data_IF_827128181793
#
_entry.id   IF_827128181793
#
_cell.length_a   1.000
_cell.length_b   1.000
_cell.length_c   1.000
_cell.angle_alpha   90.00
_cell.angle_beta   90.00
_cell.angle_gamma   90.00
#
_symmetry.space_group_name_H-M   'P 1'
#
loop_
_entity.id
_entity.type
_entity.pdbx_description
1 polymer ?
#
# COMPACT_ATOMS: atom_id res chain seq x y z
N UNK A 1 19.93 0.60 -2.60
CA UNK A 1 19.89 -0.78 -2.96
C UNK A 1 18.66 -0.74 -2.50
N UNK A 2 18.50 -0.87 -0.49
CA UNK A 2 17.53 -0.36 0.52
C UNK A 2 17.57 0.78 0.31
N UNK A 3 18.38 1.93 0.76
CA UNK A 3 18.01 3.16 1.13
C UNK A 3 17.38 4.24 -0.11
N UNK A 4 17.72 3.35 -1.42
CA UNK A 4 16.33 3.79 -2.33
C UNK A 4 14.94 3.78 -2.19
N UNK A 5 14.67 2.30 -1.60
CA UNK A 5 13.62 1.52 -1.36
C UNK A 5 12.56 2.23 -0.14
N UNK A 6 13.73 2.86 0.57
CA UNK A 6 13.01 3.98 2.27
C UNK A 6 12.66 5.47 1.38
N UNK A 7 13.70 5.74 0.59
CA UNK A 7 13.45 6.75 0.51
C UNK A 7 12.35 7.25 -0.58
N UNK A 8 12.19 5.99 -1.82
CA UNK A 8 11.12 5.48 -2.22
C UNK A 8 9.04 5.85 -1.47
N UNK A 9 9.75 4.82 -0.67
CA UNK A 9 8.43 4.76 0.47
C UNK A 9 7.78 6.45 0.92
N UNK A 10 9.07 7.04 1.36
CA UNK A 10 8.94 8.38 1.86
C UNK A 10 8.39 9.04 0.74
N UNK A 11 8.94 8.94 -0.67
CA UNK A 11 8.07 10.03 -1.56
C UNK A 11 6.31 9.31 -1.72
N UNK A 12 6.31 8.18 -1.53
CA UNK A 12 5.01 7.21 -1.59
C UNK A 12 4.32 8.21 -0.72
N UNK A 13 4.85 7.93 0.72
CA UNK A 13 3.87 8.42 1.76
C UNK A 13 3.20 10.21 1.34
N UNK A 14 3.98 10.59 0.91
CA UNK A 14 4.20 12.02 1.07
C UNK A 14 2.90 12.36 -0.72
N UNK A 15 3.42 11.42 -1.81
CA UNK A 15 2.70 11.40 -2.63
C UNK A 15 0.78 10.99 -2.53
N UNK A 16 0.51 10.13 -1.62
CA UNK A 16 -0.13 9.74 -1.09
C UNK A 16 -0.75 10.45 -0.30
N UNK A 17 -0.42 11.56 0.34
CA UNK A 17 -1.19 12.90 1.48
C UNK A 17 -1.42 13.56 0.70
N UNK A 18 -1.51 13.60 -0.60
CA UNK A 18 -1.98 14.96 -1.78
C UNK A 18 -2.70 13.86 -3.14
N UNK A 19 -2.53 12.70 -3.07
CA UNK A 19 -3.18 12.11 -4.26
C UNK A 19 -4.39 11.73 -3.46
N UNK A 20 -5.96 11.71 -4.41
CA UNK A 20 -6.81 11.38 -4.81
C UNK A 20 -7.44 10.60 -5.66
N UNK A 21 -8.90 10.08 -5.33
CA UNK A 21 -9.11 9.42 -6.76
C UNK A 21 -8.45 8.47 -7.37
N UNK A 22 -8.47 8.06 -8.63
CA UNK A 22 -7.82 7.10 -9.47
C UNK A 22 -5.91 7.15 -9.72
N UNK A 23 -5.48 8.30 -9.06
CA UNK A 23 -3.95 8.74 -8.49
C UNK A 23 -3.28 7.88 -7.50
N UNK A 24 -3.81 7.95 -6.52
CA UNK A 24 -4.13 6.77 -5.10
C UNK A 24 -3.82 5.96 -5.41
N UNK A 25 -5.41 5.24 -6.00
CA UNK A 25 -5.19 3.85 -6.17
C UNK A 25 -3.60 3.19 -6.92
N UNK A 26 -3.23 3.82 -8.14
CA UNK A 26 -2.34 3.94 -8.49
C UNK A 26 -1.04 3.89 -7.49
N UNK A 27 -0.51 4.97 -6.94
CA UNK A 27 0.32 4.69 -5.47
C UNK A 27 0.14 4.02 -4.62
N UNK A 28 -1.21 3.14 -4.04
CA UNK A 28 -1.60 2.05 -3.22
C UNK A 28 -0.39 1.39 -3.97
N UNK A 29 -1.16 0.24 -5.19
CA UNK A 29 -0.32 -0.06 -6.12
C UNK A 29 1.17 -0.45 -6.35
N UNK A 30 1.68 0.47 -6.27
CA UNK A 30 3.56 0.84 -6.26
C UNK A 30 3.65 1.26 -4.37
N UNK A 31 3.09 1.27 -3.65
CA UNK A 31 3.42 1.19 -2.09
C UNK A 31 3.34 -0.37 -1.97
N UNK A 32 2.33 -1.12 -2.63
CA UNK A 32 2.24 -2.37 -1.95
C UNK A 32 3.57 -3.32 -3.13
N UNK A 33 4.05 -3.02 -3.80
CA UNK A 33 4.92 -3.38 -4.57
C UNK A 33 6.36 -3.30 -3.79
N UNK A 34 6.58 -1.98 -3.54
CA UNK A 34 7.86 -1.63 -2.55
C UNK A 34 8.22 -2.25 -1.22
N UNK A 35 6.72 -2.40 -0.75
CA UNK A 35 6.40 -3.42 0.54
C UNK A 35 6.63 -4.32 0.59
N UNK A 36 6.04 -5.19 -0.75
CA UNK A 36 6.90 -7.00 -0.69
C UNK A 36 7.96 -7.14 -1.01
N UNK A 37 8.34 -5.91 -1.94
CA UNK A 37 10.35 -5.78 -1.69
C UNK A 37 11.26 -5.36 -0.97
N UNK A 38 10.85 -4.93 0.55
CA UNK A 38 11.02 -4.54 1.64
C UNK A 38 11.54 -6.07 2.47
N UNK A 39 9.75 -6.65 2.16
CA UNK A 39 9.22 -8.00 2.92
C UNK A 39 10.57 -8.64 2.44
N UNK A 40 10.51 -9.09 1.41
CA UNK A 40 11.78 -10.26 0.40
C UNK A 40 13.29 -9.57 1.04
N UNK A 41 13.11 -8.76 1.53
CA UNK A 41 14.92 -8.77 1.60
C UNK A 41 14.96 -8.16 3.96
N UNK A 42 13.59 -9.06 4.08
CA UNK A 42 13.70 -8.96 5.64
C UNK A 42 13.88 -7.72 6.20
N UNK A 43 13.27 -6.37 5.53
CA UNK A 43 13.29 -5.07 6.47
C UNK A 43 12.47 -4.60 6.84
N UNK A 44 12.23 -4.20 7.86
CA UNK A 44 11.32 -3.58 8.69
C UNK A 44 10.42 -2.45 7.86
N UNK A 45 8.56 -2.97 7.43
CA UNK A 45 8.27 -1.80 7.00
C UNK A 45 7.56 -0.76 7.89
N UNK A 46 7.58 0.42 8.01
CA UNK A 46 6.40 1.06 8.63
C UNK A 46 5.02 0.82 8.87
N UNK A 47 4.63 1.07 10.25
CA UNK A 47 3.33 0.82 10.40
C UNK A 47 2.38 1.65 9.69
N UNK A 48 2.78 2.78 9.44
CA UNK A 48 1.75 3.27 8.15
C UNK A 48 1.13 2.74 7.06
N UNK A 49 2.85 1.89 6.83
CA UNK A 49 2.30 1.36 4.71
C UNK A 49 1.46 0.11 5.62
N UNK A 50 1.91 -0.64 6.40
CA UNK A 50 0.66 -1.65 7.06
C UNK A 50 -0.51 -1.51 6.97
N UNK A 51 -0.70 -0.19 7.57
CA UNK A 51 -1.82 0.29 7.87
C UNK A 51 -2.89 0.83 6.74
N UNK A 52 -2.73 1.32 5.82
CA UNK A 52 -2.84 1.42 4.83
C UNK A 52 -3.01 0.42 3.80
N UNK A 53 -2.31 -0.72 3.66
CA UNK A 53 -2.47 -1.65 2.90
C UNK A 53 -3.42 -2.67 3.63
N UNK A 54 -3.42 -3.04 4.78
CA UNK A 54 -4.78 -3.15 5.30
C UNK A 54 -6.15 -2.72 5.27
N UNK A 55 -6.03 -1.46 5.62
CA UNK A 55 -7.17 -0.98 5.17
C UNK A 55 -7.73 -0.53 3.70
N UNK A 56 -7.09 -0.90 2.88
CA UNK A 56 -7.24 -1.74 1.59
C UNK A 56 -7.64 -3.01 1.30
N UNK A 57 -7.14 -4.01 2.12
CA UNK A 57 -7.66 -5.34 1.86
C UNK A 57 -9.19 -5.15 2.55
N UNK A 58 -9.50 -4.37 3.55
CA UNK A 58 -10.25 -4.68 4.21
C UNK A 58 -11.38 -3.76 3.12
N UNK A 59 -11.60 -3.03 2.66
CA UNK A 59 -12.54 -2.53 1.86
C UNK A 59 -12.87 -3.31 0.66
N UNK A 60 -11.43 -3.98 -0.43
CA UNK A 60 -11.66 -4.76 -1.17
C UNK A 60 -12.51 -6.10 -0.19
N UNK A 61 -12.45 -7.01 0.31
CA UNK A 61 -12.49 -7.77 1.10
C UNK A 61 -14.39 -7.40 1.41
N UNK A 62 -14.89 -6.44 1.79
CA UNK A 62 -16.27 -6.01 2.17
C UNK A 62 -16.50 -5.98 0.53
N UNK A 63 -16.23 -5.57 -0.35
CA UNK A 63 -17.21 -5.59 -1.69
C UNK A 63 -16.84 -7.15 -1.97
N UNK A 64 -16.19 -8.09 -2.14
CA UNK A 64 -16.28 -9.65 -2.57
C UNK A 64 -17.44 -9.97 -1.76
N UNK A 65 -17.50 -9.72 -0.17
CA UNK A 65 -18.20 -10.25 0.47
C UNK A 65 -20.00 -10.24 0.31
N UNK A 66 -20.38 -9.15 -0.72
CA UNK A 66 -21.63 -8.68 -0.59
C UNK A 66 -22.13 -8.81 -2.70
N UNK A 67 -21.14 -9.84 -3.11
CA UNK A 67 -21.67 -10.57 -4.39
C UNK A 67 -21.44 -12.37 -3.79
N UNK A 68 -21.89 -12.75 -2.65
CA UNK A 68 -22.06 -13.88 -2.52
C UNK A 68 -23.81 -14.32 -2.58
N UNK A 69 -23.88 -14.93 -3.78
CA UNK A 69 -25.69 -14.64 -3.79
C UNK A 69 -26.18 -16.35 -2.59
N UNK A 70 -26.94 -15.61 -2.08
CA UNK A 70 -27.46 -16.50 -0.66
C UNK A 70 -28.41 -17.93 -1.13
#
# INVERSE_FOLDING_TARGET
MIEDLKTRLDELHRDLEVANGDQREELLDHLEQVVLALEDKDVDIPGWAKALMASRVDEAVEDMFDNMPV
#
